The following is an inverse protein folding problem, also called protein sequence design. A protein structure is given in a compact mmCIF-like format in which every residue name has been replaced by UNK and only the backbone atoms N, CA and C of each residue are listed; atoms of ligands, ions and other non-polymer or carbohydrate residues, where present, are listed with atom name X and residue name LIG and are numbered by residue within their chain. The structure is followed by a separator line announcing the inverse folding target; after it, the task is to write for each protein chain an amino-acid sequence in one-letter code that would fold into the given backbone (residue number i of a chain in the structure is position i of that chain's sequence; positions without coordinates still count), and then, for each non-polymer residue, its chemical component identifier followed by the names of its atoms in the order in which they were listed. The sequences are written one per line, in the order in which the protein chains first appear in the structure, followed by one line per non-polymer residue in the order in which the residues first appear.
data_IF_648059006447
#
_entry.id   IF_648059006447
#
_cell.length_a   1.000
_cell.length_b   1.000
_cell.length_c   1.000
_cell.angle_alpha   90.00
_cell.angle_beta   90.00
_cell.angle_gamma   90.00
#
_symmetry.space_group_name_H-M   'P 1'
#
loop_
_entity.id
_entity.type
_entity.pdbx_description
1 polymer ?
#
# COMPACT_ATOMS: atom_id res chain seq x y z
N UNK A 1 -6.12 -41.77 33.63
CA UNK A 1 -5.50 -40.92 33.06
C UNK A 1 -5.26 -40.69 31.50
N UNK A 2 -5.82 -41.53 30.33
CA UNK A 2 -6.17 -41.53 28.79
C UNK A 2 -7.36 -40.89 28.72
N UNK A 3 -8.06 -40.97 29.29
CA UNK A 3 -9.59 -40.91 29.19
C UNK A 3 -9.81 -39.36 28.92
N UNK A 4 -9.14 -38.42 29.04
CA UNK A 4 -9.15 -36.71 29.45
C UNK A 4 -8.56 -36.20 28.37
N UNK A 5 -7.53 -36.57 27.79
CA UNK A 5 -7.00 -36.40 26.49
C UNK A 5 -7.44 -36.41 25.28
N UNK A 6 -8.34 -37.39 25.04
CA UNK A 6 -9.09 -37.48 24.03
C UNK A 6 -10.37 -36.63 24.00
N UNK A 7 -11.13 -36.33 25.05
CA UNK A 7 -12.08 -35.11 25.04
C UNK A 7 -11.71 -33.78 24.87
N UNK A 8 -10.76 -33.35 25.12
CA UNK A 8 -10.39 -32.16 24.76
C UNK A 8 -9.55 -31.59 23.48
N UNK A 9 -9.38 -33.16 22.67
CA UNK A 9 -9.18 -33.21 21.06
C UNK A 9 -10.20 -33.11 20.19
N UNK A 10 -11.24 -33.53 20.38
CA UNK A 10 -12.43 -33.90 19.76
C UNK A 10 -12.93 -32.19 20.04
N UNK A 11 -13.21 -31.56 20.95
CA UNK A 11 -13.64 -30.28 21.56
C UNK A 11 -13.03 -28.62 20.66
N UNK A 12 -11.50 -28.99 20.17
CA UNK A 12 -10.97 -28.42 20.00
C UNK A 12 -10.80 -28.10 18.29
N UNK A 13 -11.15 -29.24 17.84
CA UNK A 13 -11.27 -29.99 16.29
C UNK A 13 -12.26 -29.33 15.82
N UNK A 14 -13.33 -29.48 16.52
CA UNK A 14 -15.41 -28.96 16.26
C UNK A 14 -15.04 -27.42 16.31
N UNK A 15 -14.42 -26.92 17.35
CA UNK A 15 -14.07 -25.29 17.63
C UNK A 15 -13.68 -24.43 16.24
N UNK A 16 -12.55 -25.42 15.65
CA UNK A 16 -11.23 -24.70 14.73
C UNK A 16 -12.61 -25.22 13.44
N UNK A 17 -13.19 -26.28 12.97
CA UNK A 17 -13.98 -26.26 11.96
C UNK A 17 -15.25 -25.23 12.00
N UNK A 18 -15.99 -25.30 12.89
CA UNK A 18 -16.99 -23.79 13.08
C UNK A 18 -16.42 -22.49 13.08
N UNK A 19 -15.36 -22.51 13.60
CA UNK A 19 -14.48 -20.54 13.33
C UNK A 19 -14.37 -20.70 12.02
N UNK A 20 -13.68 -21.67 11.22
CA UNK A 20 -13.47 -21.83 10.05
C UNK A 20 -14.88 -21.36 9.10
N UNK A 21 -15.70 -22.00 8.95
CA UNK A 21 -17.31 -22.45 8.46
C UNK A 21 -18.25 -21.04 8.56
N UNK A 22 -17.49 -20.70 10.13
CA UNK A 22 -18.32 -19.01 10.48
C UNK A 22 -17.36 -18.08 9.37
N UNK A 23 -16.28 -17.85 9.31
CA UNK A 23 -15.64 -17.05 8.16
C UNK A 23 -15.50 -17.54 7.27
N UNK A 24 -16.48 -18.59 6.69
CA UNK A 24 -16.55 -19.01 5.25
C UNK A 24 -17.94 -17.99 4.63
N UNK A 25 -18.90 -18.08 5.82
CA UNK A 25 -20.31 -17.62 5.70
C UNK A 25 -20.71 -16.42 5.82
N UNK A 26 -19.61 -15.49 6.34
CA UNK A 26 -19.75 -14.09 6.21
C UNK A 26 -18.87 -13.16 5.59
N UNK A 27 -19.26 -13.21 4.21
CA UNK A 27 -18.38 -11.82 3.45
C UNK A 27 -19.14 -10.76 3.79
N UNK A 28 -19.35 -9.98 5.09
CA UNK A 28 -19.45 -8.68 5.45
C UNK A 28 -18.84 -7.91 4.43
N UNK A 29 -19.11 -7.89 2.76
CA UNK A 29 -18.78 -6.58 2.23
C UNK A 29 -19.51 -5.57 2.28
N UNK A 30 -19.60 -4.67 3.13
CA UNK A 30 -20.19 -3.40 3.15
C UNK A 30 -19.77 -2.91 1.40
N UNK A 31 -20.65 -2.68 0.58
CA UNK A 31 -20.47 -2.65 -0.79
C UNK A 31 -20.67 -0.96 -1.36
N UNK A 32 -19.05 -0.33 -1.83
CA UNK A 32 -19.75 0.52 -2.35
C UNK A 32 -21.04 1.29 -3.08
N UNK A 33 -21.08 2.25 -2.27
CA UNK A 33 -22.57 2.95 -2.48
C UNK A 33 -22.57 3.76 -3.46
N UNK A 34 -23.45 3.52 -4.49
CA UNK A 34 -23.88 4.39 -5.57
C UNK A 34 -23.86 5.93 -5.09
N UNK A 35 -22.95 6.70 -5.77
CA UNK A 35 -23.41 8.46 -5.69
C UNK A 35 -24.95 8.76 -5.71
N UNK A 36 -25.39 9.47 -4.69
CA UNK A 36 -26.69 9.94 -4.63
C UNK A 36 -26.18 11.45 -5.33
N UNK A 37 -27.39 11.76 -6.27
CA UNK A 37 -27.51 12.67 -6.87
C UNK A 37 -28.52 14.00 -6.53
N UNK A 38 -27.84 15.20 -6.16
CA UNK A 38 -29.27 15.93 -6.23
C UNK A 38 -30.24 16.44 -7.06
N UNK A 39 -31.20 16.59 -6.55
CA UNK A 39 -32.57 17.18 -7.39
C UNK A 39 -32.24 18.21 -8.83
N UNK A 40 -31.06 18.70 -8.59
CA UNK A 40 -30.60 19.39 -10.18
C UNK A 40 -29.21 18.61 -10.83
N UNK A 41 -28.95 17.67 -10.37
CA UNK A 41 -28.19 16.36 -10.86
C UNK A 41 -26.28 17.50 -11.11
N UNK A 42 -26.52 18.44 -10.41
CA UNK A 42 -25.21 19.16 -10.73
C UNK A 42 -23.99 19.22 -9.03
N UNK A 43 -24.54 18.13 -8.20
CA UNK A 43 -24.17 17.94 -6.79
C UNK A 43 -24.10 15.93 -6.90
N UNK A 44 -23.29 15.45 -6.41
CA UNK A 44 -23.35 13.70 -6.16
C UNK A 44 -22.51 13.47 -5.24
N UNK A 45 -22.97 12.77 -4.17
CA UNK A 45 -22.14 12.75 -2.61
C UNK A 45 -22.30 11.29 -2.93
N UNK A 46 -21.48 10.48 -2.15
CA UNK A 46 -21.30 9.35 -1.19
C UNK A 46 -20.37 9.11 -0.33
N UNK A 47 -20.85 7.84 0.87
CA UNK A 47 -20.66 7.76 1.81
C UNK A 47 -19.82 6.68 1.65
N UNK A 48 -18.63 6.50 2.33
CA UNK A 48 -17.66 4.80 2.11
C UNK A 48 -17.22 4.84 3.55
N UNK A 49 -17.56 3.47 3.64
CA UNK A 49 -16.62 2.86 4.83
C UNK A 49 -16.22 1.20 5.04
N UNK A 50 -15.22 0.65 5.96
CA UNK A 50 -14.77 -0.09 5.92
C UNK A 50 -14.35 -0.59 7.25
N UNK A 51 -14.24 -1.53 7.58
CA UNK A 51 -13.92 -2.48 9.02
C UNK A 51 -12.94 -3.50 8.68
N UNK A 52 -11.60 -3.91 8.80
CA UNK A 52 -10.95 -4.81 8.54
C UNK A 52 -10.70 -5.69 9.40
N UNK A 53 -10.75 -7.11 10.19
CA UNK A 53 -10.42 -7.80 10.88
C UNK A 53 -9.36 -9.12 10.35
N UNK A 54 -8.47 -8.98 10.90
CA UNK A 54 -7.32 -10.24 10.61
C UNK A 54 -6.95 -10.98 12.01
N UNK A 55 -6.81 -12.13 11.69
CA UNK A 55 -6.57 -13.41 12.58
C UNK A 55 -4.92 -13.96 11.98
N UNK A 56 -3.93 -13.78 13.29
CA UNK A 56 -3.02 -14.70 13.09
C UNK A 56 -2.34 -15.94 13.78
N UNK A 57 -1.76 -17.38 13.19
CA UNK A 57 -1.27 -18.21 14.19
C UNK A 57 -0.42 -18.24 13.82
N UNK A 58 1.20 -17.60 14.38
CA UNK A 58 2.48 -17.98 14.41
C UNK A 58 3.27 -18.96 14.86
N UNK A 59 3.78 -19.97 14.13
CA UNK A 59 4.88 -20.72 14.68
C UNK A 59 5.92 -20.92 13.88
N UNK A 60 7.22 -20.71 14.93
CA UNK A 60 8.31 -19.62 14.90
C UNK A 60 9.40 -20.16 16.07
N UNK A 61 10.29 -20.74 15.46
CA UNK A 61 11.53 -21.59 16.11
C UNK A 61 12.33 -20.86 16.72
N UNK A 62 12.45 -19.29 16.77
CA UNK A 62 13.47 -18.38 16.73
C UNK A 62 13.13 -17.02 17.42
N UNK A 63 11.76 -16.40 17.10
CA UNK A 63 11.15 -15.63 17.43
C UNK A 63 9.89 -15.71 17.84
N UNK A 64 9.28 -15.08 19.29
CA UNK A 64 8.24 -15.47 19.71
C UNK A 64 7.18 -14.14 19.16
N UNK A 65 6.76 -14.99 18.12
CA UNK A 65 5.64 -14.51 17.43
C UNK A 65 4.19 -14.18 18.49
N UNK A 66 3.67 -13.50 18.58
CA UNK A 66 1.63 -13.81 19.56
C UNK A 66 0.84 -14.07 18.36
N UNK A 67 0.27 -15.03 19.02
CA UNK A 67 -0.92 -15.15 17.83
C UNK A 67 -2.15 -14.39 17.99
N UNK A 68 -2.95 -14.07 17.26
CA UNK A 68 -3.79 -13.34 17.47
C UNK A 68 -4.46 -12.34 16.82
N UNK A 69 -5.80 -11.85 17.38
CA UNK A 69 -7.18 -11.35 16.20
C UNK A 69 -6.82 -9.14 16.69
N UNK A 70 -6.82 -8.86 15.47
CA UNK A 70 -6.77 -7.00 15.30
C UNK A 70 -8.10 -6.85 14.15
N UNK A 71 -8.44 -5.08 14.90
CA UNK A 71 -9.29 -4.28 14.24
C UNK A 71 -7.85 -4.00 13.07
N UNK A 72 -7.65 -3.98 12.22
CA UNK A 72 -6.24 -3.83 11.53
C UNK A 72 -6.72 -2.57 11.01
N UNK A 73 -7.81 -2.36 10.64
CA UNK A 73 -8.43 -0.80 9.41
C UNK A 73 -9.23 -0.57 9.62
N UNK A 74 -10.46 0.80 10.30
CA UNK A 74 -11.64 1.17 10.14
C UNK A 74 -11.14 2.73 9.35
N UNK A 75 -12.18 2.69 8.25
CA UNK A 75 -12.30 3.88 8.04
C UNK A 75 -13.52 4.66 7.84
N UNK A 76 -13.62 5.53 7.61
CA UNK A 76 -15.02 6.40 7.36
C UNK A 76 -15.15 7.56 6.01
N UNK A 77 -15.32 7.97 5.43
CA UNK A 77 -15.12 8.85 4.35
C UNK A 77 -16.47 9.32 3.42
N UNK A 78 -16.15 10.29 3.34
CA UNK A 78 -17.37 11.30 1.96
C UNK A 78 -16.58 11.49 0.74
N UNK A 79 -17.28 11.40 -0.38
CA UNK A 79 -16.91 12.09 -1.77
C UNK A 79 -17.93 12.48 -2.09
N UNK A 80 -17.76 13.82 -2.95
CA UNK A 80 -18.52 14.42 -3.44
C UNK A 80 -18.10 14.80 -4.85
N UNK A 81 -18.84 15.01 -5.43
CA UNK A 81 -19.07 15.79 -7.28
C UNK A 81 -19.27 16.90 -7.22
N UNK A 82 -19.00 17.65 -7.84
CA UNK A 82 -19.90 19.46 -8.65
C UNK A 82 -19.15 19.55 -9.64
N UNK A 83 -19.94 20.36 -10.23
CA UNK A 83 -19.17 21.35 -11.39
C UNK A 83 -18.33 20.71 -12.30
N UNK A 84 -19.57 19.52 -12.37
CA UNK A 84 -19.18 18.36 -13.64
C UNK A 84 -17.32 17.36 -13.15
N UNK A 85 -16.71 18.43 -13.27
CA UNK A 85 -14.93 18.12 -13.47
C UNK A 85 -14.18 18.17 -12.09
N UNK A 86 -15.10 18.66 -11.04
CA UNK A 86 -14.80 18.45 -9.67
C UNK A 86 -14.72 17.80 -9.10
N UNK A 87 -14.07 17.21 -8.01
CA UNK A 87 -14.04 15.75 -6.99
C UNK A 87 -13.68 16.35 -5.85
N UNK A 88 -14.10 16.55 -4.52
CA UNK A 88 -13.38 16.39 -3.40
C UNK A 88 -13.79 15.17 -2.04
N UNK A 89 -12.98 14.45 -1.74
CA UNK A 89 -12.91 13.33 -0.97
C UNK A 89 -12.24 13.81 0.62
N UNK A 90 -13.00 13.56 1.47
CA UNK A 90 -12.73 13.12 2.50
C UNK A 90 -12.48 11.99 3.35
N UNK A 91 -11.49 11.31 4.03
CA UNK A 91 -11.87 10.40 4.68
C UNK A 91 -11.33 10.05 5.84
N UNK A 92 -11.23 9.57 6.98
CA UNK A 92 -10.94 8.86 8.38
C UNK A 92 -10.41 8.10 8.38
N UNK A 93 -9.82 7.53 9.36
CA UNK A 93 -9.20 6.63 9.69
C UNK A 93 -8.92 5.95 11.61
N UNK A 94 -9.16 4.80 11.87
CA UNK A 94 -9.06 4.76 13.15
C UNK A 94 -8.64 3.50 13.07
N UNK A 95 -7.19 3.53 14.13
CA UNK A 95 -6.45 2.40 14.01
C UNK A 95 -5.76 2.73 15.45
N UNK A 96 -5.10 1.23 16.01
CA UNK A 96 -4.38 1.84 17.49
C UNK A 96 -5.04 3.01 18.73
N UNK A 97 -6.21 2.74 18.48
CA UNK A 97 -7.04 3.82 19.14
C UNK A 97 -7.16 5.48 19.28
N UNK A 98 -6.23 5.44 17.66
CA UNK A 98 -6.13 6.88 17.49
C UNK A 98 -7.44 6.69 16.22
N UNK A 99 -7.65 8.62 16.35
CA UNK A 99 -8.27 8.75 15.08
C UNK A 99 -7.10 8.97 13.83
N UNK A 100 -6.76 9.44 12.61
CA UNK A 100 -5.99 10.04 11.57
C UNK A 100 -6.81 10.26 10.63
N UNK A 101 -6.14 11.76 9.92
CA UNK A 101 -6.54 11.90 8.55
C UNK A 101 -5.99 11.37 7.72
N UNK A 102 -6.62 10.74 6.55
CA UNK A 102 -6.32 9.41 5.76
C UNK A 102 -6.18 10.71 4.24
N UNK A 103 -7.56 10.24 3.12
CA UNK A 103 -7.29 11.42 2.45
C UNK A 103 -8.10 12.38 2.35
N UNK A 104 -7.68 13.77 2.06
CA UNK A 104 -8.30 15.19 2.14
C UNK A 104 -7.91 15.57 1.02
N UNK A 105 -8.44 15.71 -0.20
CA UNK A 105 -8.27 16.22 -1.66
C UNK A 105 -9.37 17.03 -1.95
N UNK A 106 -8.77 17.92 -3.32
CA UNK A 106 -9.80 18.22 -4.21
C UNK A 106 -8.74 17.59 -5.58
N UNK A 107 -10.12 17.35 -6.64
CA UNK A 107 -9.28 17.00 -7.77
C UNK A 107 -9.91 18.04 -8.93
N UNK A 108 -9.36 18.47 -10.00
CA UNK A 108 -9.96 18.47 -11.46
C UNK A 108 -9.62 18.10 -12.30
N UNK A 109 -10.72 17.80 -13.03
CA UNK A 109 -10.71 16.47 -13.98
C UNK A 109 -11.19 17.52 -15.46
N UNK A 110 -10.20 17.18 -16.73
CA UNK A 110 -10.75 17.39 -18.13
C UNK A 110 -9.51 16.24 -18.81
N UNK A 111 -11.16 15.51 -19.86
CA UNK A 111 -10.29 14.50 -20.16
C UNK A 111 -9.27 13.51 -19.62
N UNK A 112 -8.29 13.72 -19.81
CA UNK A 112 -7.23 12.64 -19.38
C UNK A 112 -6.05 13.63 -18.71
N UNK A 113 -6.26 14.93 -18.50
CA UNK A 113 -6.00 15.77 -17.68
C UNK A 113 -6.95 15.91 -15.77
N UNK A 114 -5.40 15.48 -15.26
CA UNK A 114 -5.95 16.02 -13.83
C UNK A 114 -5.60 16.62 -12.68
N UNK A 115 -5.37 17.60 -12.28
CA UNK A 115 -4.84 18.55 -10.81
C UNK A 115 -5.82 18.06 -9.69
N UNK A 116 -4.61 17.86 -8.89
CA UNK A 116 -5.08 16.86 -7.23
C UNK A 116 -3.90 17.69 -6.34
N UNK A 117 -5.17 18.67 -5.40
CA UNK A 117 -4.51 19.25 -4.69
C UNK A 117 -4.77 18.91 -3.03
N UNK A 118 -4.40 18.44 -1.35
CA UNK A 118 -4.78 18.11 -0.23
C UNK A 118 -3.76 17.44 0.00
N UNK A 119 -3.91 16.38 0.84
CA UNK A 119 -3.44 15.66 1.89
C UNK A 119 -3.96 13.67 1.05
N UNK A 120 -2.74 13.60 0.73
CA UNK A 120 -2.72 11.84 -0.39
C UNK A 120 -1.54 11.66 -0.31
N UNK A 121 -1.51 10.04 -1.18
CA UNK A 121 -0.20 9.08 -1.50
C UNK A 121 0.36 10.31 -2.73
N UNK A 122 1.51 10.06 -2.55
CA UNK A 122 2.06 10.94 -3.66
C UNK A 122 2.00 9.30 -4.85
N UNK A 123 2.46 9.99 -5.92
CA UNK A 123 2.35 9.21 -7.49
C UNK A 123 3.91 8.68 -7.36
N UNK A 124 4.26 7.56 -6.75
CA UNK A 124 5.36 6.61 -6.79
C UNK A 124 5.11 5.19 -6.47
N UNK A 125 5.79 4.22 -6.91
CA UNK A 125 5.47 3.08 -6.21
C UNK A 125 4.43 2.37 -7.06
N UNK A 126 4.27 0.74 -6.45
CA UNK A 126 3.26 0.36 -7.04
C UNK A 126 1.81 -0.04 -6.18
N UNK A 127 2.01 -1.18 -4.99
CA UNK A 127 1.78 -1.44 -4.39
C UNK A 127 1.24 -0.01 -3.33
N UNK A 128 2.47 0.59 -3.00
CA UNK A 128 2.12 1.96 -1.69
C UNK A 128 0.90 2.45 -2.27
N UNK A 129 0.82 2.98 -3.31
CA UNK A 129 -0.26 4.03 -4.06
C UNK A 129 -1.65 3.43 -3.78
N UNK A 130 -1.80 1.91 -3.90
CA UNK A 130 -2.88 0.76 -3.87
C UNK A 130 -3.48 1.38 -2.43
N UNK A 131 -4.98 1.33 -2.16
CA UNK A 131 -5.71 1.35 -0.55
C UNK A 131 -5.90 0.07 -1.04
N UNK A 132 -5.57 -0.31 1.10
CA UNK A 132 -5.50 -1.59 1.43
C UNK A 132 -6.75 -2.74 1.09
N UNK A 133 -7.80 -2.35 0.67
CA UNK A 133 -9.03 -2.94 -0.38
C UNK A 133 -8.49 -3.62 -1.76
N UNK A 134 -7.55 -3.19 -2.16
CA UNK A 134 -6.78 -3.41 -3.61
C UNK A 134 -5.95 -4.08 -3.35
N UNK A 135 -5.19 -4.63 -2.22
CA UNK A 135 -4.02 -5.64 -2.11
C UNK A 135 -4.76 -6.85 -2.19
N UNK A 136 -3.83 -7.30 -3.33
CA UNK A 136 -4.03 -8.91 -3.65
C UNK A 136 -4.17 -10.28 -1.99
N UNK A 137 -3.24 -9.70 -1.54
CA UNK A 137 -2.66 -10.22 -0.21
C UNK A 137 -3.26 -9.72 0.91
N UNK A 138 -3.09 -10.33 2.22
CA UNK A 138 -3.50 -9.38 3.36
C UNK A 138 -2.50 -8.28 3.46
N UNK A 139 -1.27 -7.76 3.26
CA UNK A 139 -0.86 -6.60 3.20
C UNK A 139 0.07 -6.44 1.99
N UNK A 140 0.35 -4.71 1.66
CA UNK A 140 1.42 -4.47 0.81
C UNK A 140 2.68 -5.71 0.78
N UNK A 141 3.53 -5.55 -0.22
CA UNK A 141 4.96 -6.22 0.26
C UNK A 141 5.82 -5.31 1.28
N UNK A 142 6.46 -6.28 1.44
CA UNK A 142 7.41 -5.78 2.56
C UNK A 142 8.82 -4.04 2.36
N UNK A 143 8.98 -5.15 0.66
CA UNK A 143 9.86 -3.53 0.12
C UNK A 143 8.81 -2.36 0.06
N UNK A 144 7.68 -2.56 -0.19
CA UNK A 144 6.85 -1.76 -0.37
C UNK A 144 6.22 -0.99 0.94
N UNK A 145 6.47 -1.36 2.02
CA UNK A 145 6.30 -1.07 3.41
C UNK A 145 6.97 -0.54 3.87
N UNK A 146 8.71 -0.73 3.69
CA UNK A 146 10.21 -0.48 3.72
C UNK A 146 10.24 1.38 3.24
N UNK A 147 9.92 1.11 1.99
CA UNK A 147 10.42 2.14 0.94
C UNK A 147 9.00 3.08 1.17
N UNK A 148 7.89 2.97 1.18
CA UNK A 148 6.95 3.76 1.41
C UNK A 148 6.84 4.58 2.09
N UNK A 149 6.39 5.92 1.84
CA UNK A 149 5.72 7.08 2.94
C UNK A 149 4.49 7.33 3.19
N UNK A 150 4.21 8.22 3.59
CA UNK A 150 3.20 8.68 4.59
C UNK A 150 2.13 9.99 3.43
N UNK A 151 1.12 9.77 3.33
CA UNK A 151 0.44 10.51 3.16
C UNK A 151 1.04 12.24 3.40
N UNK A 152 1.18 13.09 2.16
CA UNK A 152 1.38 14.36 2.73
C UNK A 152 0.16 15.21 1.96
N UNK A 153 0.81 16.83 2.10
CA UNK A 153 -0.25 17.61 1.41
C UNK A 153 0.73 18.29 0.44
N UNK A 154 0.28 18.72 -1.00
CA UNK A 154 0.88 18.39 -2.11
C UNK A 154 -0.12 19.16 -3.07
N UNK A 155 -0.11 19.33 -4.04
CA UNK A 155 -0.03 19.33 -5.23
C UNK A 155 0.09 18.32 -6.44
N UNK A 156 -0.52 17.70 -7.41
CA UNK A 156 0.36 16.97 -8.23
C UNK A 156 -0.78 17.60 -9.65
N UNK A 157 0.04 17.12 -10.78
CA UNK A 157 -0.75 16.97 -12.07
C UNK A 157 -0.46 15.64 -12.51
N UNK A 158 -1.73 15.27 -13.20
CA UNK A 158 -1.77 13.49 -13.95
C UNK A 158 -2.05 14.03 -15.43
N UNK A 159 -1.50 13.63 -15.79
CA UNK A 159 -2.04 12.60 -17.22
C UNK A 159 -2.22 10.93 -17.55
N UNK A 160 -3.68 10.35 -17.51
CA UNK A 160 -3.83 9.66 -17.95
C UNK A 160 -4.29 9.21 -19.12
N UNK A 161 -3.69 8.55 -20.38
CA UNK A 161 -4.31 8.25 -21.61
C UNK A 161 -4.61 6.74 -21.56
N UNK A 162 -5.37 6.42 -22.32
CA UNK A 162 -5.32 4.78 -22.52
C UNK A 162 -3.50 3.56 -22.86
N UNK A 163 -2.85 4.01 -23.51
CA UNK A 163 -1.52 4.26 -23.50
C UNK A 163 -0.50 4.79 -22.29
N UNK A 164 -0.55 5.95 -22.16
CA UNK A 164 0.14 6.26 -20.76
C UNK A 164 -0.18 6.85 -19.55
N UNK A 165 0.33 6.44 -18.63
CA UNK A 165 0.43 7.58 -17.47
C UNK A 165 1.38 8.22 -16.85
N UNK A 166 1.40 9.69 -17.14
CA UNK A 166 2.57 10.35 -16.10
C UNK A 166 1.71 11.02 -15.67
N UNK A 167 2.82 11.95 -14.34
CA UNK A 167 2.31 12.50 -13.00
C UNK A 167 4.04 13.01 -12.58
N UNK A 168 3.47 13.89 -11.71
CA UNK A 168 4.15 14.98 -11.01
C UNK A 168 3.76 15.42 -10.16
N UNK A 169 4.18 15.65 -8.91
CA UNK A 169 3.99 16.45 -7.61
C UNK A 169 4.76 17.19 -7.05
N UNK A 170 4.69 17.96 -6.13
CA UNK A 170 5.48 18.62 -5.17
C UNK A 170 4.81 18.73 -3.67
N UNK A 171 5.33 18.49 -2.97
CA UNK A 171 4.60 18.32 -1.41
C UNK A 171 5.29 18.69 -0.66
N UNK A 172 4.58 18.85 0.81
CA UNK A 172 5.78 19.10 2.05
C UNK A 172 5.81 17.90 2.39
N UNK A 173 7.35 17.84 3.36
CA UNK A 173 7.64 16.70 4.00
C UNK A 173 7.43 16.47 5.62
N UNK A 174 6.87 17.61 6.26
CA UNK A 174 5.87 17.52 7.27
C UNK A 174 5.27 16.47 7.71
N UNK A 175 4.88 16.25 8.98
CA UNK A 175 3.95 15.61 9.55
C UNK A 175 2.34 16.46 10.13
N UNK A 176 1.76 16.17 9.07
CA UNK A 176 0.21 16.73 9.26
C UNK A 176 -0.31 16.69 10.97
N UNK A 177 0.28 16.02 11.35
CA UNK A 177 -0.23 15.61 12.65
C UNK A 177 0.90 16.35 13.68
N UNK A 178 1.43 17.23 13.08
CA UNK A 178 2.63 17.68 13.91
C UNK A 178 2.92 18.64 13.26
N UNK A 179 2.70 20.14 13.73
CA UNK A 179 3.05 21.56 13.10
C UNK A 179 4.57 21.62 14.03
N UNK A 180 5.40 21.46 13.03
CA UNK A 180 7.08 21.84 13.97
C UNK A 180 7.15 23.08 13.83
N UNK A 181 7.94 23.70 14.55
CA UNK A 181 8.09 25.41 14.56
C UNK A 181 9.15 25.91 13.65
N UNK A 182 9.98 25.01 12.74
CA UNK A 182 11.08 24.90 11.76
C UNK A 182 10.35 24.89 10.47
N UNK A 183 11.37 25.36 9.60
CA UNK A 183 10.78 25.22 7.83
C UNK A 183 10.82 23.21 7.91
N UNK A 184 9.49 22.94 7.00
CA UNK A 184 9.75 21.78 6.73
C UNK A 184 10.29 21.55 5.17
N UNK A 185 10.81 20.34 4.98
CA UNK A 185 11.69 20.17 4.23
C UNK A 185 9.98 19.81 2.50
N UNK A 186 10.58 19.62 1.40
CA UNK A 186 9.96 19.35 0.57
C UNK A 186 10.17 17.60 -0.06
N UNK A 187 8.79 17.59 -0.83
CA UNK A 187 8.87 16.29 -1.53
C UNK A 187 8.49 16.73 -3.52
N UNK A 188 9.40 15.85 -4.14
CA UNK A 188 9.09 15.93 -5.66
C UNK A 188 8.84 14.52 -6.05
N UNK A 189 8.12 14.44 -6.49
CA UNK A 189 7.48 12.46 -6.74
C UNK A 189 6.82 12.79 -8.29
N UNK A 190 7.67 11.70 -9.28
CA UNK A 190 7.51 11.40 -10.49
C UNK A 190 7.57 10.07 -11.04
N UNK A 191 6.29 9.84 -11.96
CA UNK A 191 6.00 8.47 -12.14
C UNK A 191 5.70 8.79 -13.97
N UNK A 192 6.21 7.76 -14.36
CA UNK A 192 5.61 7.29 -15.90
C UNK A 192 5.34 5.85 -16.06
N UNK A 193 3.80 5.70 -16.89
CA UNK A 193 3.62 4.05 -17.40
C UNK A 193 3.37 4.36 -18.43
N UNK A 194 3.90 2.88 -19.40
CA UNK A 194 3.30 2.51 -20.72
C UNK A 194 2.56 1.23 -20.58
N UNK A 195 1.72 1.26 -21.52
CA UNK A 195 1.16 0.46 -21.63
C UNK A 195 1.21 0.20 -22.85
N UNK A 196 1.96 -0.53 -23.60
CA UNK A 196 2.37 -1.21 -25.05
C UNK A 196 1.13 -1.81 -25.14
N UNK A 197 0.46 -2.69 -24.87
CA UNK A 197 -0.70 -3.66 -25.03
C UNK A 197 -1.51 -3.60 -23.60
N UNK A 198 -2.77 -2.95 -24.25
CA UNK A 198 -4.05 -3.08 -22.96
C UNK A 198 -5.01 -3.16 -23.94
N UNK A 199 -5.68 -4.50 -23.54
CA UNK A 199 -7.16 -4.62 -23.59
C UNK A 199 -7.76 -5.32 -23.13
N UNK A 200 -8.91 -6.03 -23.25
CA UNK A 200 -9.51 -6.73 -21.84
C UNK A 200 -9.04 -7.87 -21.59
N UNK A 201 -8.30 -8.51 -22.38
CA UNK A 201 -7.58 -9.65 -22.00
C UNK A 201 -6.45 -9.47 -21.68
N UNK A 202 -5.42 -8.71 -22.16
CA UNK A 202 -4.23 -8.66 -22.21
C UNK A 202 -3.68 -7.33 -21.62
N UNK A 203 -2.53 -7.22 -20.86
CA UNK A 203 -2.16 -6.23 -20.32
C UNK A 203 -0.17 -6.41 -20.19
N UNK A 204 0.46 -5.51 -20.86
CA UNK A 204 1.46 -4.85 -20.35
C UNK A 204 1.46 -3.71 -19.81
N UNK A 205 2.03 -3.51 -18.89
CA UNK A 205 1.89 -2.16 -17.83
C UNK A 205 3.79 -2.29 -17.52
N UNK A 206 4.31 -1.21 -17.68
CA UNK A 206 5.77 -0.66 -17.55
C UNK A 206 5.58 0.22 -16.62
N UNK A 207 6.58 0.49 -15.71
CA UNK A 207 6.26 1.80 -14.36
C UNK A 207 7.67 2.31 -14.10
N UNK A 208 7.87 3.63 -14.61
CA UNK A 208 9.48 3.99 -13.88
C UNK A 208 8.88 4.88 -12.53
N UNK A 209 9.57 5.45 -11.58
CA UNK A 209 9.12 6.34 -10.75
C UNK A 209 10.30 6.56 -10.04
N UNK A 210 10.36 8.08 -9.51
CA UNK A 210 11.31 8.83 -8.63
C UNK A 210 11.09 10.00 -7.96
N UNK A 211 11.35 9.77 -6.50
CA UNK A 211 10.81 10.87 -5.34
C UNK A 211 12.49 11.40 -4.74
N UNK A 212 12.60 12.53 -4.92
CA UNK A 212 13.50 13.21 -4.11
C UNK A 212 12.79 13.99 -3.13
N UNK A 213 13.40 13.74 -1.82
CA UNK A 213 12.88 14.39 -0.92
C UNK A 213 14.22 15.52 0.12
N UNK A 214 14.10 16.77 0.36
CA UNK A 214 15.04 17.60 0.96
C UNK A 214 14.22 17.68 2.86
N UNK A 215 14.97 17.48 3.33
CA UNK A 215 14.99 18.09 5.00
C UNK A 215 15.59 19.15 5.36
N UNK A 216 14.62 19.94 6.38
CA UNK A 216 15.40 21.01 6.82
C UNK A 216 16.83 20.58 7.45
N UNK A 217 17.00 21.68 6.76
CA UNK A 217 19.05 22.07 7.47
C UNK A 217 19.30 22.33 8.88
N UNK A 218 18.54 22.83 9.39
CA UNK A 218 18.60 22.75 11.21
C UNK A 218 18.61 22.09 11.82
N UNK A 219 17.62 20.61 11.80
CA UNK A 219 16.89 19.28 12.27
C UNK A 219 17.62 18.88 10.97
N UNK A 220 19.18 18.39 11.55
CA UNK A 220 19.77 16.55 10.81
C UNK A 220 19.06 15.70 11.24
N UNK A 221 18.03 15.52 10.09
CA UNK A 221 16.84 14.08 10.68
C UNK A 221 17.50 13.30 10.60
N UNK A 222 17.20 12.14 11.32
CA UNK A 222 17.43 10.46 11.17
C UNK A 222 16.12 10.18 10.52
N UNK A 223 16.74 8.96 9.41
CA UNK A 223 15.89 8.26 8.67
C UNK A 223 15.64 6.81 8.99
N UNK A 224 14.42 6.33 9.45
CA UNK A 224 14.84 4.59 9.46
C UNK A 224 13.38 4.13 8.72
N UNK A 225 14.51 3.15 8.03
CA UNK A 225 13.46 1.98 6.88
C UNK A 225 13.76 0.57 8.22
N UNK A 226 12.55 0.43 8.06
CA UNK A 226 12.11 -0.97 9.12
C UNK A 226 10.66 -1.48 8.33
N UNK A 227 11.13 -3.04 8.25
CA UNK A 227 9.93 -4.33 7.92
C UNK A 227 10.11 -5.19 8.53
N UNK A 228 9.10 -5.90 8.62
CA UNK A 228 8.90 -7.47 9.34
C UNK A 228 8.12 -8.57 8.15
N UNK A 229 7.41 -9.53 8.75
CA UNK A 229 6.68 -10.12 8.04
C UNK A 229 4.78 -9.38 7.68
N UNK A 230 4.64 -10.21 6.47
CA UNK A 230 3.47 -8.95 6.19
C UNK A 230 1.94 -9.24 6.34
N UNK A 231 2.20 -9.04 7.91
CA UNK A 231 0.50 -9.47 8.57
C UNK A 231 0.50 -8.09 9.37
N UNK A 232 -0.81 -7.75 9.67
CA UNK A 232 -1.18 -6.54 10.47
C UNK A 232 -1.36 -7.10 12.37
N UNK A 233 -1.40 -8.42 12.27
CA UNK A 233 -1.51 -9.00 13.79
C UNK A 233 -0.56 -8.75 14.74
N UNK A 234 0.38 -8.56 14.13
CA UNK A 234 1.75 -8.54 14.92
C UNK A 234 1.99 -6.74 15.63
N UNK A 235 2.78 -6.53 16.55
CA UNK A 235 2.65 -4.98 17.12
C UNK A 235 3.42 -4.64 16.11
N UNK A 236 3.80 -2.94 15.68
CA UNK A 236 4.73 -2.58 14.81
C UNK A 236 6.20 -2.70 15.52
N UNK A 237 6.13 -3.37 17.13
CA UNK A 237 7.34 -3.37 17.82
C UNK A 237 8.14 -4.78 17.26
N UNK A 238 7.37 -5.65 17.62
CA UNK A 238 7.68 -6.98 17.30
C UNK A 238 7.60 -7.32 15.79
N UNK A 239 6.87 -7.05 15.15
CA UNK A 239 6.86 -6.93 13.66
C UNK A 239 8.31 -6.18 13.00
N UNK A 240 9.97 -6.81 13.55
CA UNK A 240 10.43 -5.77 13.00
C UNK A 240 11.54 -7.07 12.68
N UNK A 241 11.70 -7.41 11.24
CA UNK A 241 13.18 -7.88 10.85
C UNK A 241 14.16 -7.43 10.63
N UNK A 242 13.88 -6.09 9.63
CA UNK A 242 15.12 -5.27 9.41
C UNK A 242 14.91 -3.99 9.54
N UNK A 243 16.14 -3.05 9.93
CA UNK A 243 16.00 -1.96 10.62
C UNK A 243 17.21 -1.40 10.23
N UNK A 244 16.50 -0.10 9.58
CA UNK A 244 18.18 0.97 9.37
C UNK A 244 17.97 1.83 10.49
N UNK A 245 19.60 2.89 10.78
CA UNK A 245 19.05 4.17 11.44
C UNK A 245 19.99 5.16 10.97
N UNK A 246 19.76 5.82 9.73
CA UNK A 246 20.90 6.66 9.55
C UNK A 246 20.27 8.11 9.75
N UNK A 247 21.49 8.55 10.03
CA UNK A 247 21.62 9.80 10.78
C UNK A 247 22.52 11.10 9.93
N UNK A 248 22.31 12.49 10.19
CA UNK A 248 22.59 13.24 9.47
C UNK A 248 22.49 13.17 7.89
N UNK A 249 21.06 13.06 7.89
CA UNK A 249 20.48 13.45 6.74
C UNK A 249 20.50 14.19 6.15
N UNK A 250 20.99 14.80 4.42
CA UNK A 250 21.12 15.77 4.03
C UNK A 250 19.40 15.96 3.14
N UNK A 251 19.40 14.76 2.18
CA UNK A 251 17.98 14.58 1.37
C UNK A 251 18.36 12.68 1.31
N UNK A 252 17.60 12.80 -0.03
CA UNK A 252 17.12 11.64 -0.58
C UNK A 252 16.77 11.31 -1.32
N UNK A 253 16.87 10.32 -2.54
CA UNK A 253 16.29 9.59 -3.50
C UNK A 253 15.84 8.43 -3.67
N UNK A 254 14.70 7.79 -4.03
CA UNK A 254 13.95 7.13 -4.32
C UNK A 254 13.67 6.74 -5.64
N UNK A 255 14.44 5.32 -6.10
CA UNK A 255 13.91 4.78 -7.30
C UNK A 255 12.94 3.38 -7.61
N UNK A 256 12.10 3.14 -8.46
CA UNK A 256 11.13 2.35 -8.86
C UNK A 256 10.80 2.23 -9.99
N UNK A 257 10.88 0.71 -10.04
CA UNK A 257 10.40 0.31 -11.87
C UNK A 257 9.86 -1.00 -11.22
N UNK A 258 8.70 -0.89 -12.18
CA UNK A 258 7.56 -1.52 -11.77
C UNK A 258 6.67 -2.25 -13.27
N UNK A 259 5.98 -3.59 -13.19
CA UNK A 259 5.84 -4.25 -14.34
C UNK A 259 4.58 -5.28 -13.76
N UNK A 260 3.63 -4.86 -14.64
CA UNK A 260 2.30 -6.00 -14.47
C UNK A 260 2.09 -6.54 -15.71
N UNK A 261 2.01 -7.86 -16.27
CA UNK A 261 1.44 -8.86 -17.16
C UNK A 261 -0.29 -8.58 -17.26
N UNK A 262 -1.13 -9.24 -17.83
CA UNK A 262 -2.10 -10.04 -17.54
C UNK A 262 -1.98 -10.87 -19.19
N UNK A 263 -2.37 -11.92 -18.49
CA UNK A 263 -3.31 -13.05 -20.03
C UNK A 263 -4.37 -13.82 -19.41
N UNK A 264 -5.54 -13.33 -19.87
CA UNK A 264 -6.69 -14.10 -19.23
C UNK A 264 -6.57 -14.11 -17.95
N UNK A 265 -7.02 -15.70 -17.26
CA UNK A 265 -6.86 -16.02 -16.22
C UNK A 265 -5.44 -16.05 -14.98
N UNK A 266 -4.20 -15.13 -15.88
CA UNK A 266 -3.13 -15.64 -15.32
C UNK A 266 -2.87 -13.89 -15.04
N UNK A 267 -1.77 -13.17 -14.23
CA UNK A 267 -1.27 -12.07 -13.93
C UNK A 267 0.03 -12.55 -12.80
N UNK A 268 1.04 -11.38 -13.57
CA UNK A 268 2.29 -11.19 -13.10
C UNK A 268 2.43 -10.12 -12.75
N UNK A 269 2.73 -9.44 -10.98
CA UNK A 269 3.60 -7.83 -10.70
C UNK A 269 4.63 -7.89 -10.16
N UNK A 270 5.21 -7.60 -10.48
CA UNK A 270 6.87 -7.12 -9.83
C UNK A 270 7.02 -5.84 -9.73
N UNK A 271 7.90 -5.41 -8.81
CA UNK A 271 8.47 -3.81 -8.13
C UNK A 271 9.45 -3.70 -7.64
N UNK A 272 10.69 -2.94 -8.44
CA UNK A 272 12.10 -3.03 -7.58
C UNK A 272 12.60 -1.47 -6.81
N UNK A 273 12.38 -1.35 -5.69
CA UNK A 273 12.56 0.15 -5.07
C UNK A 273 14.01 -0.34 -4.36
N UNK A 274 15.00 0.76 -4.62
CA UNK A 274 15.66 1.63 -4.01
C UNK A 274 15.85 2.97 -3.43
N UNK A 275 16.38 3.32 -2.09
CA UNK A 275 16.62 4.34 -1.46
C UNK A 275 17.94 4.91 -1.63
N UNK A 276 18.86 5.72 -1.79
CA UNK A 276 19.49 6.69 -1.25
C UNK A 276 19.77 7.95 -1.03
N UNK A 277 20.05 7.48 0.86
CA UNK A 277 20.53 8.43 1.21
C UNK A 277 21.77 8.82 1.64
N UNK A 278 22.14 10.34 1.06
CA UNK A 278 22.97 11.69 1.30
C UNK A 278 23.22 11.75 2.43
N UNK A 279 24.45 11.69 3.01
CA UNK A 279 24.59 12.56 4.56
C UNK A 279 25.87 13.25 4.34
N UNK A 280 25.44 14.20 5.78
CA UNK A 280 26.64 15.15 6.00
C UNK A 280 28.23 14.79 6.10
N UNK A 281 27.88 13.86 7.23
CA UNK A 281 28.73 13.11 7.98
C UNK A 281 28.77 11.12 7.48
N UNK A 282 29.74 10.65 7.38
CA UNK A 282 30.11 9.28 6.79
C UNK A 282 29.55 9.07 5.38
N UNK A 283 29.60 7.99 4.72
CA UNK A 283 29.20 7.30 3.46
C UNK A 283 27.97 7.59 3.04
N UNK A 284 27.17 7.92 1.51
CA UNK A 284 26.02 7.68 1.55
C UNK A 284 25.24 6.16 1.81
N UNK A 285 23.91 6.28 2.32
CA UNK A 285 23.54 4.71 2.24
C UNK A 285 22.38 4.36 1.17
N UNK A 286 22.55 3.22 0.57
CA UNK A 286 21.67 2.48 -0.07
C UNK A 286 21.12 1.44 0.26
N UNK A 287 19.63 1.08 0.89
CA UNK A 287 18.93 0.11 0.80
C UNK A 287 17.96 0.00 -0.83
N UNK A 288 18.07 -1.68 -0.71
CA UNK A 288 17.13 -1.75 -2.14
C UNK A 288 15.59 -3.26 -1.15
N UNK A 289 15.11 -3.09 -2.41
CA UNK A 289 13.88 -4.51 -2.25
C UNK A 289 13.02 -4.36 -3.58
N UNK A 290 13.03 -6.11 -3.95
CA UNK A 290 12.10 -6.35 -5.08
C UNK A 290 11.09 -7.35 -4.46
N UNK A 291 10.09 -7.50 -5.22
CA UNK A 291 9.20 -8.55 -5.03
C UNK A 291 8.34 -8.67 -6.46
N UNK A 292 8.10 -10.24 -6.12
CA UNK A 292 7.62 -10.91 -7.79
C UNK A 292 6.45 -11.42 -7.12
N UNK A 293 5.11 -11.24 -7.57
CA UNK A 293 3.50 -11.41 -7.42
C UNK A 293 2.93 -12.23 -8.00
N UNK A 294 2.35 -13.57 -8.11
CA UNK A 294 1.85 -14.14 -9.39
C UNK A 294 0.43 -14.34 -8.69
N UNK A 295 -0.17 -14.22 -9.85
CA UNK A 295 -2.08 -14.53 -9.45
C UNK A 295 -2.96 -15.42 -10.72
N UNK A 296 -3.36 -16.75 -10.27
CA UNK A 296 -4.06 -17.47 -11.53
C UNK A 296 -5.55 -17.24 -10.78
N UNK A 297 -6.96 -16.89 -11.65
CA UNK A 297 -8.06 -17.31 -11.49
C UNK A 297 -8.01 -18.85 -11.77
N UNK A 298 -8.54 -19.93 -11.23
CA UNK A 298 -9.01 -20.88 -11.00
C UNK A 298 -10.16 -21.36 -11.53
N UNK A 299 -11.10 -20.42 -10.84
CA UNK A 299 -12.62 -20.83 -11.48
C UNK A 299 -13.03 -19.18 -11.39
N UNK A 300 -14.24 -19.16 -12.04
CA UNK A 300 -15.08 -18.18 -12.47
C UNK A 300 -14.86 -17.38 -13.46
N UNK A 301 -15.01 -16.41 -13.98
CA UNK A 301 -14.88 -15.98 -15.46
C UNK A 301 -13.34 -15.61 -15.99
N UNK A 302 -12.22 -15.89 -15.25
CA UNK A 302 -11.03 -15.96 -15.48
C UNK A 302 -10.42 -14.93 -15.98
N UNK A 303 -10.91 -13.73 -15.83
CA UNK A 303 -10.66 -12.44 -16.64
C UNK A 303 -9.65 -11.52 -15.09
N UNK A 304 -8.65 -10.90 -15.36
CA UNK A 304 -8.11 -9.92 -14.53
C UNK A 304 -8.69 -8.39 -15.36
N UNK A 305 -9.00 -7.57 -14.53
CA UNK A 305 -9.18 -5.95 -15.04
C UNK A 305 -7.98 -4.91 -14.59
N UNK A 306 -7.52 -4.28 -15.37
CA UNK A 306 -7.00 -3.18 -15.06
C UNK A 306 -7.66 -1.65 -14.58
N UNK A 307 -6.72 -1.16 -13.75
CA UNK A 307 -7.45 0.03 -12.99
C UNK A 307 -6.76 0.96 -13.37
N UNK A 308 -7.23 1.74 -14.52
CA UNK A 308 -6.15 2.94 -15.18
C UNK A 308 -5.65 4.09 -14.65
N UNK A 309 -7.19 4.30 -13.32
CA UNK A 309 -6.86 5.42 -12.34
C UNK A 309 -6.22 5.08 -11.51
N UNK A 310 -5.38 4.19 -11.06
CA UNK A 310 -4.92 3.49 -9.92
C UNK A 310 -3.47 3.17 -10.39
N UNK A 311 -3.57 2.57 -11.63
CA UNK A 311 -2.41 1.68 -12.05
C UNK A 311 -1.96 0.58 -11.29
N UNK A 312 -3.23 -0.45 -11.45
CA UNK A 312 -2.98 -1.66 -10.79
C UNK A 312 -4.07 -2.18 -11.00
N UNK A 313 -3.81 -3.35 -10.68
CA UNK A 313 -4.61 -4.99 -11.36
C UNK A 313 -5.97 -4.62 -9.89
N UNK A 314 -7.22 -4.38 -10.75
CA UNK A 314 -8.21 -4.40 -9.84
C UNK A 314 -8.67 -5.87 -9.07
N UNK A 315 -9.66 -5.86 -7.98
CA UNK A 315 -10.10 -7.11 -7.81
C UNK A 315 -10.41 -7.85 -8.42
N UNK A 316 -10.49 -9.16 -8.87
CA UNK A 316 -10.94 -9.82 -9.59
C UNK A 316 -12.86 -10.14 -9.32
N UNK A 317 -13.78 -10.45 -10.12
CA UNK A 317 -15.48 -10.11 -9.92
C UNK A 317 -15.83 -11.42 -8.49
N UNK A 318 -16.62 -10.93 -7.65
CA UNK A 318 -16.78 -11.86 -6.63
C UNK A 318 -16.82 -13.24 -6.79
N UNK A 319 -17.13 -13.94 -7.98
CA UNK A 319 -17.59 -15.67 -8.23
C UNK A 319 -16.37 -15.71 -8.84
N UNK A 320 -15.11 -15.24 -8.48
CA UNK A 320 -13.58 -16.20 -8.85
C UNK A 320 -13.38 -16.57 -7.72
N UNK A 321 -12.17 -17.67 -8.04
CA UNK A 321 -11.40 -18.16 -6.90
C UNK A 321 -9.89 -18.21 -7.22
N UNK A 322 -9.15 -17.58 -6.60
CA UNK A 322 -7.64 -16.85 -6.86
C UNK A 322 -6.26 -17.58 -6.08
N UNK A 323 -5.84 -18.32 -6.75
CA UNK A 323 -4.70 -18.64 -6.02
C UNK A 323 -3.47 -17.27 -6.31
N UNK A 324 -2.80 -16.88 -5.10
CA UNK A 324 -1.89 -16.22 -5.19
C UNK A 324 -0.38 -16.66 -4.36
N UNK A 325 0.63 -15.72 -4.96
CA UNK A 325 1.86 -16.23 -4.70
C UNK A 325 3.06 -14.94 -4.50
N UNK A 326 3.58 -14.51 -3.57
CA UNK A 326 4.27 -13.41 -3.81
C UNK A 326 5.86 -13.92 -3.03
N UNK A 327 6.58 -13.48 -3.66
CA UNK A 327 8.37 -13.72 -3.17
C UNK A 327 8.80 -12.24 -3.08
N UNK A 328 9.25 -11.76 -2.03
CA UNK A 328 9.77 -10.91 -1.17
C UNK A 328 11.21 -10.58 -1.64
N UNK A 329 12.04 -9.51 -1.46
CA UNK A 329 13.52 -9.88 -1.01
C UNK A 329 13.53 -8.13 0.13
N UNK A 330 13.98 -7.52 0.62
CA UNK A 330 14.61 -6.40 1.14
C UNK A 330 15.85 -6.61 1.90
N UNK A 331 16.56 -5.84 1.09
CA UNK A 331 17.82 -6.02 2.22
C UNK A 331 18.34 -4.44 2.43
N UNK A 332 18.60 -4.40 3.51
CA UNK A 332 19.05 -2.64 4.08
C UNK A 332 20.40 -2.90 4.73
N UNK A 333 21.27 -3.54 4.23
CA UNK A 333 22.81 -3.62 4.42
C UNK A 333 23.41 -2.52 3.27
N UNK A 334 24.31 -2.03 4.18
CA UNK A 334 24.94 -1.31 3.17
C UNK A 334 26.73 -1.29 3.81
N UNK A 335 27.62 -1.80 2.97
CA UNK A 335 28.82 -2.24 3.80
C UNK A 335 29.67 -0.60 3.76
N UNK A 336 29.52 -0.14 2.20
CA UNK A 336 30.06 1.09 2.39
C UNK A 336 29.84 1.93 3.48
N UNK A 337 28.57 2.26 3.67
CA UNK A 337 28.33 2.73 4.53
C UNK A 337 28.37 2.67 5.99
N UNK A 338 28.88 1.46 5.77
CA UNK A 338 28.54 0.69 7.10
C UNK A 338 28.06 0.44 8.10
N UNK A 339 26.73 0.36 7.40
CA UNK A 339 25.41 0.26 8.27
C UNK A 339 24.60 -1.20 7.97
N UNK A 340 24.18 -1.76 8.37
CA UNK A 340 24.14 -3.09 8.67
C UNK A 340 21.96 -3.32 9.25
N UNK A 341 21.10 -3.08 8.25
CA UNK A 341 20.24 -3.11 8.47
C UNK A 341 19.42 -4.65 8.74
N UNK A 342 20.17 -5.33 8.29
CA UNK A 342 19.39 -7.14 8.20
C UNK A 342 18.45 -6.75 6.48
N UNK A 343 18.28 -7.81 6.20
CA UNK A 343 18.02 -8.75 5.28
C UNK A 343 17.10 -9.75 5.28
N UNK A 344 15.95 -8.94 5.29
CA UNK A 344 14.18 -9.73 4.79
C UNK A 344 14.17 -10.83 3.47
N UNK A 345 13.75 -12.00 4.02
CA UNK A 345 12.87 -12.68 2.73
C UNK A 345 11.32 -13.16 3.02
N UNK A 346 10.63 -13.20 1.80
CA UNK A 346 9.23 -13.86 2.25
C UNK A 346 8.83 -14.20 1.18
N UNK A 347 8.08 -15.66 1.53
CA UNK A 347 6.83 -16.09 0.23
C UNK A 347 5.39 -15.76 1.31
N UNK A 348 4.50 -15.44 0.41
CA UNK A 348 3.37 -15.33 1.09
C UNK A 348 2.29 -16.00 0.23
N UNK A 349 1.21 -16.93 0.27
CA UNK A 349 0.35 -17.70 -0.30
C UNK A 349 -0.62 -16.96 -0.14
#
# INVERSE_FOLDING_TARGET
METDRMKNGVGRRTLILFLGLFLLLFPLQIIAQAFVKSSTGDFEWKMTGRALFDGGIFFSDSSRLGNGMVISDVRLGTSVRFLKNWEGKIELGYRDSKVSLKDIYVTYRRGDHMLKVGHYFEHWGLDYRLGSLRFRLMTMSVTDAVFGDKRKVGFSYIYNSRAITTSAGFFSDGDTDNVKSLDEGYVIAAQFIGRPLYDEEKLVHLGIGVRYSEHDKAEREEISFKGGAPTEVLSKNENVFVRTRITDMINQWRFGADVILFYRGTYLQSECLAAHVNRAGGENYTGKGVYVQMGYLVWGNKQYKYDRSQGGVSNPDPKNLELLFRYNVTDLNDRQAGIWGGKEQDITL
#
